data_IF_823819690738
#
_entry.id   IF_823819690738
#
_cell.length_a   1.000
_cell.length_b   1.000
_cell.length_c   1.000
_cell.angle_alpha   90.00
_cell.angle_beta   90.00
_cell.angle_gamma   90.00
#
_symmetry.space_group_name_H-M   'P 1'
#
loop_
_entity.id
_entity.type
_entity.pdbx_description
1 polymer ?
#
# COMPACT_ATOMS: atom_id res chain seq x y z
N UNK A 1 1.43 -10.79 8.16
CA UNK A 1 1.77 -9.69 8.03
C UNK A 1 -0.41 -8.56 8.79
N UNK A 2 0.47 -8.44 10.22
CA UNK A 2 -0.35 -7.59 11.12
C UNK A 2 -0.57 -6.27 10.06
N UNK A 3 -2.12 -5.62 9.64
CA UNK A 3 -2.09 -4.30 9.19
C UNK A 3 -2.07 -3.33 10.33
N UNK A 4 -0.81 -2.34 10.53
CA UNK A 4 -1.12 -1.15 11.23
C UNK A 4 -1.39 -0.39 11.05
N UNK A 5 -1.65 0.95 11.86
CA UNK A 5 -1.81 2.31 11.65
C UNK A 5 -1.34 2.90 11.41
N UNK A 6 0.76 2.03 11.42
CA UNK A 6 1.53 3.12 11.28
C UNK A 6 1.94 2.72 9.30
N UNK A 7 2.75 3.90 8.81
CA UNK A 7 2.55 3.44 7.53
C UNK A 7 3.64 2.38 7.19
N UNK A 8 3.45 1.90 5.73
CA UNK A 8 3.52 0.21 5.65
C UNK A 8 4.44 0.28 4.17
N UNK A 9 4.98 -0.27 3.75
CA UNK A 9 5.33 -0.33 1.87
C UNK A 9 4.25 -1.66 1.72
N UNK A 10 3.99 -2.04 0.76
CA UNK A 10 3.02 -2.67 -0.24
C UNK A 10 4.26 -3.55 -1.01
N UNK A 11 4.57 -4.81 -0.64
CA UNK A 11 5.23 -5.57 -1.64
C UNK A 11 4.22 -5.86 -3.21
N UNK A 12 5.14 -5.91 -3.95
CA UNK A 12 4.56 -6.82 -5.21
C UNK A 12 4.84 -8.30 -4.80
N UNK A 13 3.68 -9.28 -5.01
CA UNK A 13 3.58 -10.24 -4.90
C UNK A 13 4.61 -11.18 -5.76
N UNK A 14 4.63 -10.86 -7.46
CA UNK A 14 4.90 -11.29 -8.29
C UNK A 14 6.56 -10.72 -8.47
N UNK A 15 6.46 -9.98 -8.04
CA UNK A 15 8.27 -8.90 -8.12
C UNK A 15 8.88 -8.48 -6.48
N UNK A 16 9.67 -9.35 -6.55
CA UNK A 16 10.11 -9.01 -4.77
C UNK A 16 11.06 -7.67 -4.73
N UNK A 17 11.81 -6.98 -5.77
CA UNK A 17 12.24 -5.67 -5.64
C UNK A 17 11.34 -4.83 -5.65
N UNK A 18 9.88 -4.72 -6.11
CA UNK A 18 8.94 -3.65 -6.60
C UNK A 18 7.97 -3.30 -5.20
N UNK A 19 7.86 -2.41 -4.91
CA UNK A 19 6.63 -1.86 -3.52
C UNK A 19 5.59 -0.85 -4.82
N UNK A 20 4.77 -1.12 -3.72
CA UNK A 20 3.47 0.23 -4.39
C UNK A 20 4.29 1.33 -4.35
N UNK A 21 4.07 2.19 -5.16
CA UNK A 21 4.52 3.77 -5.48
C UNK A 21 3.31 4.68 -6.22
N UNK A 22 2.86 6.16 -5.85
CA UNK A 22 2.44 6.75 -6.01
C UNK A 22 3.22 7.53 -6.85
N UNK A 23 3.01 7.11 -8.00
CA UNK A 23 3.81 7.85 -9.04
C UNK A 23 4.35 9.11 -9.46
N UNK A 24 5.66 9.59 -9.62
CA UNK A 24 6.28 11.62 -9.43
C UNK A 24 5.96 11.46 -8.09
N UNK A 25 5.17 10.73 -7.12
CA UNK A 25 4.83 11.77 -6.01
C UNK A 25 3.82 13.11 -6.15
N UNK A 26 2.58 12.37 -7.51
CA UNK A 26 2.30 13.58 -8.04
C UNK A 26 0.52 13.02 -7.74
N UNK A 27 -0.05 14.69 -7.13
CA UNK A 27 -1.46 14.47 -6.11
C UNK A 27 -3.01 12.96 -6.67
N UNK A 28 -2.75 13.12 -7.88
CA UNK A 28 -3.45 12.50 -8.80
C UNK A 28 -2.45 11.37 -9.79
N UNK A 29 -1.57 11.10 -9.63
CA UNK A 29 -0.88 10.29 -10.12
C UNK A 29 -1.61 8.99 -10.41
N UNK A 30 -1.53 7.59 -10.64
CA UNK A 30 -1.74 6.48 -10.24
C UNK A 30 -0.65 5.88 -9.09
N UNK A 31 -1.46 4.85 -8.42
CA UNK A 31 -0.39 3.59 -7.99
C UNK A 31 0.32 2.63 -8.90
N UNK A 32 1.70 2.85 -9.02
CA UNK A 32 2.65 1.81 -9.68
C UNK A 32 2.93 1.04 -8.72
N UNK A 33 3.88 0.01 -9.68
CA UNK A 33 4.63 -1.03 -8.78
C UNK A 33 6.05 -0.36 -9.53
N UNK A 34 6.83 0.35 -8.64
CA UNK A 34 8.29 0.47 -8.68
C UNK A 34 9.41 -0.06 -8.11
N UNK A 35 10.38 0.22 -7.99
CA UNK A 35 11.95 -0.26 -7.32
C UNK A 35 11.60 0.52 -5.98
N UNK A 36 11.96 -0.54 -4.86
CA UNK A 36 12.15 0.56 -3.83
C UNK A 36 12.80 1.39 -3.11
N UNK A 37 12.88 2.58 -2.92
CA UNK A 37 13.51 4.02 -2.79
C UNK A 37 13.34 4.66 -1.49
N UNK A 38 12.39 3.90 -0.59
CA UNK A 38 11.97 4.44 0.40
C UNK A 38 11.45 5.84 0.89
N UNK A 39 11.21 6.54 -0.20
CA UNK A 39 10.34 7.60 -0.46
C UNK A 39 8.89 7.66 0.24
N UNK A 40 8.62 9.22 1.01
CA UNK A 40 7.38 8.63 1.41
C UNK A 40 6.06 8.86 0.79
N UNK A 41 6.21 8.43 -0.67
CA UNK A 41 5.48 8.13 -1.90
C UNK A 41 4.92 6.75 -1.92
N UNK A 42 5.73 5.80 -1.19
CA UNK A 42 5.67 4.35 -1.10
C UNK A 42 5.85 3.93 0.41
N UNK A 43 5.26 5.04 1.31
CA UNK A 43 4.69 4.58 2.57
C UNK A 43 3.00 4.71 2.41
N UNK A 44 2.67 3.48 2.98
CA UNK A 44 1.34 3.65 3.00
C UNK A 44 0.74 3.55 4.06
N UNK A 45 -0.29 4.35 4.42
CA UNK A 45 -1.36 4.09 5.82
C UNK A 45 -2.77 3.60 5.46
N UNK A 46 -2.84 2.68 6.60
CA UNK A 46 -4.22 1.69 6.44
C UNK A 46 -4.86 2.28 7.46
N UNK A 47 -6.55 2.93 7.73
CA UNK A 47 -7.41 3.04 8.53
C UNK A 47 -8.57 2.20 8.04
N UNK A 48 -8.90 1.59 9.53
CA UNK A 48 -9.63 0.26 9.44
C UNK A 48 -10.53 1.17 9.41
N UNK A 49 -11.71 0.78 8.75
CA UNK A 49 -13.15 0.84 8.46
C UNK A 49 -14.41 0.62 9.45
N UNK A 50 -13.99 -0.60 10.01
CA UNK A 50 -14.10 -0.96 11.11
C UNK A 50 -13.31 -1.89 12.24
N UNK A 51 -14.09 -2.04 13.40
CA UNK A 51 -12.68 -2.95 14.14
C UNK A 51 -13.09 -3.95 14.00
N UNK A 52 -13.81 -4.89 13.22
CA UNK A 52 -14.19 -6.25 12.85
C UNK A 52 -13.72 -6.60 11.23
N UNK A 53 -13.41 -5.73 10.24
CA UNK A 53 -14.11 -6.23 8.81
C UNK A 53 -12.27 -6.13 8.22
N UNK A 54 -12.37 -6.24 7.09
CA UNK A 54 -11.23 -6.30 6.09
C UNK A 54 -11.21 -4.80 5.60
N UNK A 55 -11.96 -4.22 5.91
CA UNK A 55 -12.34 -2.71 5.03
C UNK A 55 -11.15 -1.43 5.63
N UNK A 56 -10.73 -1.02 4.54
CA UNK A 56 -9.83 0.18 5.22
C UNK A 56 -9.89 1.14 3.86
N UNK A 57 -9.68 2.30 4.57
CA UNK A 57 -8.88 3.61 3.59
C UNK A 57 -7.29 3.27 3.58
N UNK A 58 -6.59 3.65 2.64
CA UNK A 58 -5.84 3.35 2.26
C UNK A 58 -5.14 4.48 1.49
N UNK A 59 -4.17 5.29 2.32
CA UNK A 59 -4.05 6.60 1.42
C UNK A 59 -1.89 6.75 1.68
N UNK A 60 -1.47 7.77 0.82
CA UNK A 60 0.23 7.90 1.10
C UNK A 60 0.37 9.55 0.83
N UNK A 61 1.35 9.65 0.46
CA UNK A 61 1.90 11.64 0.74
C UNK A 61 2.48 11.77 -0.47
N UNK A 62 1.59 12.48 -1.26
CA UNK A 62 2.47 13.13 -2.30
C UNK A 62 3.55 14.40 -2.06
N UNK A 63 3.84 14.95 -2.95
CA UNK A 63 4.40 16.29 -3.03
C UNK A 63 4.32 17.68 -2.24
N UNK A 64 4.54 17.94 -1.20
CA UNK A 64 4.22 18.82 0.00
C UNK A 64 3.80 18.05 1.07
N UNK A 65 3.64 16.68 1.13
CA UNK A 65 3.16 15.91 2.35
C UNK A 65 1.79 15.87 2.51
N UNK A 66 1.01 16.10 1.28
CA UNK A 66 -0.51 15.92 0.73
C UNK A 66 -0.80 14.67 0.81
N UNK A 67 -1.90 14.37 2.02
CA UNK A 67 -2.36 12.74 2.14
C UNK A 67 -3.33 12.76 0.92
N UNK A 68 -3.12 11.37 0.44
CA UNK A 68 -3.72 10.88 -1.20
C UNK A 68 -4.37 9.69 -0.87
N UNK A 69 -5.66 9.52 -1.34
CA UNK A 69 -6.19 8.26 -0.92
C UNK A 69 -5.72 7.28 -2.47
N UNK A 70 -5.86 6.01 -2.03
CA UNK A 70 -5.61 5.72 -3.16
C UNK A 70 -7.35 5.35 -3.71
N UNK A 71 -7.78 5.30 -4.68
CA UNK A 71 -9.20 5.89 -5.76
C UNK A 71 -9.43 4.87 -7.07
N UNK A 72 -10.20 4.36 -7.52
CA UNK A 72 -11.06 4.58 -8.56
C UNK A 72 -12.57 4.03 -8.74
N UNK A 73 -12.96 5.52 -9.26
CA UNK A 73 -14.37 5.57 -9.91
C UNK A 73 -15.02 4.26 -10.64
N UNK A 74 -15.90 3.30 -10.29
CA UNK A 74 -16.02 2.14 -11.49
C UNK A 74 -14.90 1.54 -11.82
N UNK A 75 -13.96 0.72 -11.41
CA UNK A 75 -13.10 -0.16 -11.32
C UNK A 75 -13.02 -0.92 -13.01
N UNK A 76 -12.60 -1.05 -13.57
CA UNK A 76 -12.71 -1.86 -14.60
C UNK A 76 -11.49 -3.04 -14.84
N UNK A 77 -11.67 -4.23 -15.30
CA UNK A 77 -10.39 -5.05 -15.09
C UNK A 77 -9.47 -4.46 -16.33
N UNK A 78 -8.05 -4.15 -16.04
CA UNK A 78 -7.15 -3.61 -16.36
C UNK A 78 -6.58 -2.47 -15.65
N UNK A 79 -7.92 -1.81 -15.57
CA UNK A 79 -7.33 -0.04 -14.96
C UNK A 79 -6.24 -0.29 -14.02
N UNK A 80 -5.76 1.43 -14.30
CA UNK A 80 -4.65 1.85 -13.04
C UNK A 80 -5.64 1.83 -11.45
N UNK A 81 -4.62 1.47 -10.44
CA UNK A 81 -5.38 2.17 -9.50
C UNK A 81 -5.06 3.68 -9.46
N UNK A 82 -5.91 4.71 -9.10
CA UNK A 82 -6.06 5.99 -9.21
C UNK A 82 -5.53 6.36 -8.02
N UNK A 83 -6.27 7.67 -7.86
CA UNK A 83 -6.03 8.93 -6.42
C UNK A 83 -7.05 9.91 -6.50
N UNK A 84 -6.95 10.00 -5.03
CA UNK A 84 -8.45 11.38 -4.60
C UNK A 84 -7.63 11.58 -3.51
N UNK A 85 -8.59 13.49 -3.45
CA UNK A 85 -8.10 13.69 -1.79
C UNK A 85 -9.39 13.01 -1.34
N UNK A 86 -10.23 12.46 -1.71
CA UNK A 86 -11.93 11.74 -1.25
C UNK A 86 -11.16 10.54 -0.61
N UNK A 87 -11.29 9.77 0.26
CA UNK A 87 -11.03 8.52 1.06
C UNK A 87 -12.02 7.37 -0.11
N UNK A 88 -12.00 6.65 -0.17
CA UNK A 88 -12.04 5.64 -1.30
C UNK A 88 -11.94 4.00 0.08
N UNK A 89 -13.34 3.25 0.23
CA UNK A 89 -13.24 2.12 1.10
C UNK A 89 -12.59 0.65 0.20
N UNK A 90 -11.33 0.23 0.42
CA UNK A 90 -10.71 -1.47 0.11
C UNK A 90 -11.16 -2.28 0.60
N UNK A 91 -11.90 -3.71 0.53
CA UNK A 91 -11.48 -4.62 0.93
C UNK A 91 -9.82 -5.11 0.88
N UNK A 92 -8.98 -4.85 2.10
CA UNK A 92 -7.79 -5.56 1.99
C UNK A 92 -8.05 -7.52 1.93
N UNK A 93 -7.22 -8.06 1.50
CA UNK A 93 -7.16 -9.48 1.16
C UNK A 93 -5.49 -9.74 1.47
N UNK A 94 -5.03 -10.37 2.81
CA UNK A 94 -3.53 -11.17 2.32
C UNK A 94 -3.36 -12.15 1.69
N UNK A 95 -2.26 -11.88 0.58
CA UNK A 95 -2.49 -12.84 -0.45
C UNK A 95 -0.59 -13.19 0.13
N UNK A 96 -0.82 -14.77 0.41
CA UNK A 96 0.22 -15.19 1.11
C UNK A 96 0.86 -14.49 2.53
N UNK A 97 0.93 -15.85 3.46
CA UNK A 97 1.87 -15.29 4.80
C UNK A 97 3.45 -15.09 4.59
N UNK A 98 3.92 -13.92 4.33
CA UNK A 98 5.34 -13.90 4.10
C UNK A 98 6.23 -14.63 5.42
N UNK A 99 6.59 -15.51 5.86
CA UNK A 99 7.20 -16.04 6.76
C UNK A 99 8.37 -15.79 6.92
N UNK A 100 9.51 -14.56 7.34
CA UNK A 100 10.72 -14.22 7.15
C UNK A 100 11.11 -15.27 8.31
N UNK A 101 12.17 -16.69 8.30
CA UNK A 101 12.82 -17.30 8.40
C UNK A 101 13.74 -15.93 8.88
N UNK A 102 14.05 -15.45 10.15
CA UNK A 102 15.63 -15.11 10.61
C UNK A 102 16.47 -16.61 10.75
N UNK A 103 17.36 -16.47 10.46
CA UNK A 103 18.62 -17.78 10.50
C UNK A 103 18.84 -17.83 12.18
N UNK A 104 17.49 -18.89 12.53
CA UNK A 104 17.78 -18.80 14.26
C UNK A 104 19.21 -20.07 14.29
N UNK A 105 20.56 -18.84 14.54
CA UNK A 105 21.75 -20.41 14.70
C UNK A 105 21.11 -20.80 15.86
N UNK A 106 20.18 -22.29 15.84
CA UNK A 106 20.63 -23.45 16.96
C UNK A 106 22.30 -23.91 17.14
N UNK A 107 22.02 -23.26 18.43
CA UNK A 107 22.90 -23.42 19.67
C UNK A 107 22.46 -24.87 20.08
N UNK A 108 22.98 -25.80 20.69
CA UNK A 108 23.02 -26.13 21.68
C UNK A 108 23.95 -25.40 23.00
#
# INVERSE_FOLDING_TARGET
MAIKPTPQLIQNAAFEDRVADLYGAARYSPIVSCSRHENINQQFTFEAVSVAGPQYKISTLAAGRVVIYCSNENPRGGDWVGTSTIPSVYTVRTVGEFHTMTDGCLSP
#
